data_IF_124838907952
#
_entry.id   IF_124838907952
#
_cell.length_a   1.000
_cell.length_b   1.000
_cell.length_c   1.000
_cell.angle_alpha   90.00
_cell.angle_beta   90.00
_cell.angle_gamma   90.00
#
_symmetry.space_group_name_H-M   'P 1'
#
loop_
_entity.id
_entity.type
_entity.pdbx_description
1 polymer ?
#
# COMPACT_ATOMS: atom_id res chain seq x y z
N UNK A 1 5.90 -13.00 -21.28
CA UNK A 1 5.43 -11.89 -19.38
C UNK A 1 5.55 -10.46 -19.58
N UNK A 2 4.61 -9.59 -19.45
CA UNK A 2 4.58 -8.28 -19.73
C UNK A 2 4.36 -7.48 -18.63
N UNK A 3 5.08 -6.29 -18.22
CA UNK A 3 4.25 -5.55 -17.24
C UNK A 3 4.66 -4.31 -17.99
N UNK A 4 3.23 -3.87 -17.60
CA UNK A 4 2.22 -3.02 -18.06
C UNK A 4 2.03 -1.62 -16.92
N UNK A 5 1.80 -0.19 -17.83
CA UNK A 5 1.05 0.77 -17.02
C UNK A 5 -0.27 0.63 -17.57
N UNK A 6 -1.34 0.20 -17.00
CA UNK A 6 -2.39 0.05 -17.52
C UNK A 6 -3.41 0.98 -18.06
N UNK A 7 -4.32 0.87 -18.80
CA UNK A 7 -4.82 2.05 -19.12
C UNK A 7 -6.36 1.94 -19.10
N UNK A 8 -7.36 2.45 -19.48
CA UNK A 8 -9.23 2.62 -19.02
C UNK A 8 -9.72 1.37 -19.80
N UNK A 9 -8.83 0.59 -20.96
CA UNK A 9 -9.49 -1.21 -21.19
C UNK A 9 -8.99 -1.96 -20.44
N UNK A 10 -8.12 -1.96 -19.30
CA UNK A 10 -7.80 -2.55 -18.70
C UNK A 10 -8.31 -3.19 -17.20
N UNK A 11 -9.77 -2.16 -17.08
CA UNK A 11 -9.96 -1.55 -15.65
C UNK A 11 -10.94 -2.72 -14.97
N UNK A 12 -11.71 -3.00 -16.17
CA UNK A 12 -12.80 -4.28 -15.54
C UNK A 12 -12.19 -5.82 -15.65
N UNK A 13 -10.81 -6.01 -16.14
CA UNK A 13 -10.10 -6.84 -15.52
C UNK A 13 -9.41 -6.85 -14.56
N UNK A 14 -9.10 -5.27 -13.78
CA UNK A 14 -8.31 -5.33 -12.71
C UNK A 14 -9.45 -5.55 -11.93
N UNK A 15 -11.28 -5.09 -12.18
CA UNK A 15 -11.95 -5.11 -10.93
C UNK A 15 -12.10 -6.86 -10.67
N UNK A 16 -12.53 -7.54 -11.95
CA UNK A 16 -12.16 -8.94 -12.34
C UNK A 16 -11.37 -9.60 -11.30
N UNK A 17 -9.81 -9.53 -11.22
CA UNK A 17 -9.12 -9.77 -10.73
C UNK A 17 -9.01 -9.87 -8.98
N UNK A 18 -9.38 -8.52 -8.95
CA UNK A 18 -9.19 -8.06 -7.17
C UNK A 18 -10.80 -9.01 -6.34
N UNK A 19 -11.62 -9.23 -7.03
CA UNK A 19 -12.60 -9.82 -6.66
C UNK A 19 -12.11 -11.13 -6.68
N UNK A 20 -12.09 -11.52 -7.43
CA UNK A 20 -11.50 -13.29 -7.85
C UNK A 20 -10.58 -13.52 -6.77
N UNK A 21 -9.34 -12.97 -6.56
CA UNK A 21 -8.16 -13.24 -5.98
C UNK A 21 -8.01 -12.54 -4.64
N UNK A 22 -8.11 -11.32 -4.66
CA UNK A 22 -7.93 -10.78 -3.15
C UNK A 22 -9.00 -10.60 -2.28
N UNK A 23 -10.32 -10.77 -2.58
CA UNK A 23 -11.42 -10.40 -2.03
C UNK A 23 -11.55 -9.02 -0.82
N UNK A 24 -11.10 -9.05 0.13
CA UNK A 24 -11.55 -7.91 1.09
C UNK A 24 -9.60 -7.60 1.59
N UNK A 25 -9.13 -8.67 1.40
CA UNK A 25 -7.58 -8.66 2.04
C UNK A 25 -6.33 -6.86 1.59
N UNK A 26 -6.74 -7.04 0.38
CA UNK A 26 -6.51 -5.64 -0.09
C UNK A 26 -7.10 -4.30 -0.26
N UNK A 27 -7.20 -3.04 0.06
CA UNK A 27 -7.45 -2.10 -0.07
C UNK A 27 -7.45 -1.57 -1.30
N UNK A 28 -8.24 -1.45 -2.72
CA UNK A 28 -8.29 -0.59 -3.49
C UNK A 28 -10.10 0.03 -4.11
N UNK A 29 -9.46 1.16 -4.96
CA UNK A 29 -11.14 1.53 -5.39
C UNK A 29 -11.93 0.49 -6.09
N UNK A 30 -13.38 0.37 -5.54
CA UNK A 30 -13.72 -0.62 -5.67
C UNK A 30 -15.56 -0.50 -6.79
N UNK A 31 -14.90 1.25 -7.05
CA UNK A 31 -16.06 1.78 -8.43
C UNK A 31 -15.50 1.95 -9.52
N UNK A 32 -15.48 1.03 -10.69
CA UNK A 32 -14.84 0.62 -11.97
C UNK A 32 -14.87 2.38 -12.46
N UNK A 33 -15.91 2.99 -12.53
CA UNK A 33 -15.60 4.29 -13.01
C UNK A 33 -15.44 5.63 -12.03
N UNK A 34 -15.11 5.67 -11.47
CA UNK A 34 -14.23 6.27 -10.06
C UNK A 34 -13.18 6.38 -10.79
N UNK A 35 -12.10 5.10 -11.05
CA UNK A 35 -11.29 4.42 -11.87
C UNK A 35 -10.81 5.21 -13.02
N UNK A 36 -11.81 4.80 -13.74
CA UNK A 36 -11.62 5.56 -15.74
C UNK A 36 -11.76 6.69 -15.63
N UNK A 37 -12.20 7.56 -14.57
CA UNK A 37 -12.27 8.87 -14.24
C UNK A 37 -10.77 9.86 -14.25
N UNK A 38 -10.03 8.80 -13.12
CA UNK A 38 -8.98 9.18 -12.46
C UNK A 38 -7.74 8.74 -12.58
N UNK A 39 -8.01 7.74 -14.11
CA UNK A 39 -6.30 6.84 -14.29
C UNK A 39 -6.07 7.69 -15.23
N UNK A 40 -4.27 8.02 -14.50
CA UNK A 40 -3.52 8.44 -15.77
C UNK A 40 -3.81 9.90 -15.15
N UNK A 41 -4.43 10.59 -14.43
CA UNK A 41 -3.93 11.77 -13.66
C UNK A 41 -3.55 11.38 -12.73
N UNK A 42 -4.70 11.43 -11.28
CA UNK A 42 -3.99 11.07 -10.05
C UNK A 42 -4.52 9.77 -9.64
N UNK A 43 -4.88 8.72 -10.51
CA UNK A 43 -4.72 7.26 -9.79
C UNK A 43 -3.85 6.86 -10.93
N UNK A 44 -3.01 5.72 -11.05
CA UNK A 44 -2.49 4.84 -11.55
C UNK A 44 -2.85 3.17 -11.28
N UNK A 45 -2.15 2.65 -12.53
CA UNK A 45 -2.52 1.12 -12.53
C UNK A 45 -1.53 0.74 -12.71
N UNK A 46 -0.94 -0.66 -12.59
CA UNK A 46 0.28 -1.68 -13.33
C UNK A 46 0.14 -2.67 -12.78
N UNK A 47 0.04 -3.54 -13.77
CA UNK A 47 -0.10 -4.83 -13.91
C UNK A 47 0.95 -5.88 -14.70
N UNK A 48 1.24 -7.21 -14.50
CA UNK A 48 1.67 -8.05 -15.17
C UNK A 48 1.36 -9.10 -15.26
N UNK A 49 1.30 -9.73 -16.74
CA UNK A 49 0.20 -10.45 -17.61
C UNK A 49 1.28 -11.16 -17.93
N UNK A 50 0.80 -13.02 -18.03
CA UNK A 50 1.54 -13.82 -18.79
C UNK A 50 1.09 -13.70 -20.70
N UNK A 51 2.36 -14.61 -21.06
CA UNK A 51 2.06 -14.84 -22.45
C UNK A 51 2.56 -14.04 -23.33
N UNK A 52 1.51 -13.42 -24.16
CA UNK A 52 1.38 -12.65 -25.11
C UNK A 52 0.23 -11.05 -24.77
N UNK A 53 0.81 -11.24 -23.35
CA UNK A 53 -0.68 -10.65 -22.86
C UNK A 53 -2.18 -11.07 -21.97
N UNK A 54 -2.37 -12.41 -21.97
CA UNK A 54 -3.35 -13.15 -22.10
C UNK A 54 -4.03 -12.80 -20.86
N UNK A 55 -3.13 -12.75 -19.80
CA UNK A 55 -3.86 -13.21 -18.23
C UNK A 55 -3.04 -12.47 -17.35
N UNK A 56 -3.95 -11.29 -16.40
CA UNK A 56 -3.24 -10.47 -15.41
C UNK A 56 -3.16 -11.50 -14.35
N UNK A 57 -1.61 -11.75 -13.90
CA UNK A 57 -1.30 -12.19 -12.65
C UNK A 57 -0.97 -11.35 -11.53
N UNK A 58 -0.41 -10.54 -11.38
CA UNK A 58 0.12 -8.88 -10.48
C UNK A 58 -0.30 -7.66 -10.64
N UNK A 59 -1.01 -7.20 -9.76
CA UNK A 59 -1.48 -5.84 -9.57
C UNK A 59 -0.97 -5.00 -8.67
N UNK A 60 -0.50 -4.06 -8.96
CA UNK A 60 -0.32 -2.87 -7.57
C UNK A 60 -1.27 -1.30 -8.69
N UNK A 61 -1.52 0.19 -7.44
CA UNK A 61 -1.85 0.80 -7.99
C UNK A 61 -1.01 2.01 -7.32
N UNK A 62 -1.09 3.09 -7.78
CA UNK A 62 -0.60 4.09 -7.42
C UNK A 62 -1.44 5.19 -7.45
N UNK A 63 -1.22 6.38 -6.46
CA UNK A 63 -2.24 7.75 -6.43
C UNK A 63 -1.77 8.90 -5.62
N UNK A 64 -1.71 9.88 -6.42
CA UNK A 64 -1.78 11.20 -5.70
C UNK A 64 -3.07 11.30 -5.18
N UNK A 65 -2.76 11.28 -3.44
CA UNK A 65 -4.37 12.04 -2.60
C UNK A 65 -3.65 12.69 -2.18
N UNK A 66 -4.54 13.51 -1.28
CA UNK A 66 -4.75 14.57 -0.55
C UNK A 66 -5.29 14.59 0.65
N UNK A 67 -4.64 13.78 1.53
CA UNK A 67 -4.71 13.83 2.66
C UNK A 67 -3.82 12.26 3.30
N UNK A 68 -2.54 13.08 3.52
CA UNK A 68 -1.19 12.09 4.84
C UNK A 68 -1.60 12.18 6.20
N UNK A 69 -2.57 11.27 6.81
CA UNK A 69 -2.98 11.36 7.87
C UNK A 69 -2.35 9.97 9.02
N UNK A 70 -1.62 10.39 10.17
CA UNK A 70 -0.56 9.77 10.68
C UNK A 70 -0.46 9.77 12.18
N UNK A 71 -0.26 8.91 12.95
CA UNK A 71 -0.14 9.42 14.33
C UNK A 71 1.80 9.68 14.42
N UNK A 72 2.02 10.70 15.58
CA UNK A 72 3.33 10.80 16.16
C UNK A 72 2.91 10.08 17.87
N UNK A 73 4.36 9.65 18.10
CA UNK A 73 4.26 9.35 19.26
C UNK A 73 5.38 10.54 20.22
N UNK A 74 4.72 11.89 20.98
CA UNK A 74 5.74 12.17 21.80
C UNK A 74 5.72 12.35 22.78
N UNK A 75 6.27 12.60 23.95
CA UNK A 75 6.27 12.48 25.69
C UNK A 75 5.05 11.13 26.40
N UNK A 76 5.47 9.91 25.55
CA UNK A 76 4.26 9.37 26.08
C UNK A 76 2.58 9.36 25.72
N UNK A 77 2.77 10.22 24.71
CA UNK A 77 1.35 11.21 23.89
C UNK A 77 0.84 10.86 22.60
N UNK A 78 0.22 10.04 21.87
CA UNK A 78 -0.02 9.55 20.90
C UNK A 78 -1.10 10.96 19.97
N UNK A 79 -0.19 11.91 18.79
CA UNK A 79 -1.09 12.63 18.18
C UNK A 79 -1.40 12.41 16.75
N UNK A 80 -2.64 13.07 16.34
CA UNK A 80 -2.97 13.06 14.74
C UNK A 80 -2.58 14.19 14.35
N UNK A 81 -1.75 14.08 12.79
CA UNK A 81 -1.18 14.92 12.84
C UNK A 81 -1.68 14.94 10.82
N UNK A 82 -1.92 15.67 9.86
CA UNK A 82 -2.51 15.97 8.46
C UNK A 82 -1.38 16.60 7.76
N UNK A 83 -0.32 16.11 7.23
CA UNK A 83 0.27 16.68 6.01
C UNK A 83 -0.13 17.62 5.17
N UNK A 84 -1.09 16.97 4.42
CA UNK A 84 -1.86 17.40 3.29
C UNK A 84 -1.64 16.52 2.05
N UNK A 85 -1.27 16.93 0.92
CA UNK A 85 -0.93 15.94 -0.03
C UNK A 85 0.31 14.85 -0.41
N UNK A 86 0.11 13.87 -0.63
CA UNK A 86 1.17 12.92 -0.73
C UNK A 86 0.57 11.70 -1.29
N UNK A 87 1.82 10.95 -2.45
CA UNK A 87 1.66 9.89 -3.26
C UNK A 87 2.17 8.57 -2.45
N UNK A 88 0.78 7.45 -2.99
CA UNK A 88 1.05 6.41 -1.81
C UNK A 88 0.90 5.22 -3.31
N UNK A 89 1.39 4.13 -2.92
CA UNK A 89 1.05 3.19 -3.04
C UNK A 89 0.80 1.91 -2.29
N UNK A 90 -0.25 1.04 -3.47
CA UNK A 90 -1.48 -0.17 -2.19
C UNK A 90 -1.81 -1.16 -3.46
N UNK A 91 -2.79 -1.96 -2.89
CA UNK A 91 -3.64 -2.74 -3.77
C UNK A 91 -2.48 -3.81 -4.13
N UNK A 92 -1.43 -4.46 -3.64
CA UNK A 92 -0.36 -5.41 -4.21
C UNK A 92 -0.66 -6.40 -4.15
N UNK A 93 -1.11 -6.92 -4.66
CA UNK A 93 -1.47 -8.67 -5.13
C UNK A 93 -0.77 -9.33 -6.14
N UNK A 94 -0.53 -10.50 -5.71
CA UNK A 94 0.27 -11.47 -6.45
C UNK A 94 -0.54 -12.65 -6.37
N UNK A 95 -0.88 -13.42 -7.64
CA UNK A 95 -1.51 -14.48 -7.54
C UNK A 95 -0.56 -15.89 -7.32
N UNK A 96 -2.05 -16.36 -6.22
CA UNK A 96 -0.80 -17.93 -5.16
C UNK A 96 0.19 -18.88 -6.08
N UNK A 97 -0.26 -18.46 -6.96
CA UNK A 97 0.48 -19.78 -7.84
C UNK A 97 2.04 -18.73 -9.08
N UNK A 98 1.77 -17.96 -8.97
CA UNK A 98 3.02 -17.36 -9.62
C UNK A 98 3.49 -16.42 -8.33
N UNK A 99 3.30 -16.72 -6.99
CA UNK A 99 4.60 -16.53 -6.00
C UNK A 99 5.73 -17.50 -5.66
N UNK A 100 6.72 -17.30 -5.60
CA UNK A 100 8.27 -17.75 -5.37
C UNK A 100 8.89 -17.32 -6.68
N UNK A 101 8.47 -17.17 -7.98
CA UNK A 101 8.84 -16.57 -9.54
C UNK A 101 9.38 -15.60 -9.17
N UNK A 102 10.05 -14.76 -8.19
CA UNK A 102 10.31 -13.72 -8.17
C UNK A 102 9.47 -12.40 -8.57
N UNK A 103 8.02 -12.61 -8.90
CA UNK A 103 7.10 -11.51 -8.88
C UNK A 103 7.08 -10.78 -8.38
N UNK A 104 7.02 -10.47 -7.30
CA UNK A 104 7.43 -9.66 -5.97
C UNK A 104 8.51 -8.62 -6.51
N UNK A 105 9.27 -8.91 -6.75
CA UNK A 105 10.82 -8.05 -7.32
C UNK A 105 10.15 -7.34 -8.64
N UNK A 106 9.58 -7.99 -9.50
CA UNK A 106 9.52 -7.90 -10.59
C UNK A 106 8.06 -6.54 -10.50
N UNK A 107 7.18 -6.49 -9.62
CA UNK A 107 6.15 -6.02 -9.24
C UNK A 107 6.57 -4.73 -8.80
N UNK A 108 7.56 -4.98 -7.99
CA UNK A 108 7.99 -3.56 -7.02
C UNK A 108 8.94 -2.98 -8.32
N UNK A 109 9.72 -3.06 -8.69
CA UNK A 109 10.47 -2.72 -10.32
C UNK A 109 9.22 -1.86 -11.03
N UNK A 110 8.46 -2.37 -11.48
CA UNK A 110 7.55 -2.13 -12.35
C UNK A 110 6.75 -1.05 -11.42
N UNK A 111 6.00 -0.90 -10.61
CA UNK A 111 6.23 0.16 -9.91
C UNK A 111 6.66 1.45 -9.67
N UNK A 112 7.96 1.23 -8.89
CA UNK A 112 9.04 1.94 -9.44
C UNK A 112 10.24 2.58 -10.40
N UNK A 113 9.48 1.64 -11.87
CA UNK A 113 10.27 2.61 -13.16
C UNK A 113 9.10 3.62 -13.86
N UNK A 114 8.01 2.72 -14.11
CA UNK A 114 6.47 3.41 -14.21
C UNK A 114 6.66 5.34 -12.97
N UNK A 115 6.64 4.86 -12.08
CA UNK A 115 6.29 5.73 -11.16
C UNK A 115 7.62 6.95 -11.36
N UNK A 116 8.73 6.34 -10.98
CA UNK A 116 9.58 7.71 -11.52
C UNK A 116 10.49 7.93 -12.49
N UNK A 117 9.83 7.00 -13.73
CA UNK A 117 10.72 7.54 -14.78
C UNK A 117 9.71 7.96 -16.09
N UNK A 118 8.10 7.69 -15.39
CA UNK A 118 7.08 8.21 -16.57
C UNK A 118 6.09 9.19 -15.85
N UNK A 119 5.57 8.84 -15.03
CA UNK A 119 4.29 9.24 -14.01
C UNK A 119 4.94 10.85 -13.56
N UNK A 120 6.18 10.93 -12.80
CA UNK A 120 6.68 11.60 -12.22
C UNK A 120 7.99 12.65 -12.63
N UNK A 121 8.10 12.11 -13.97
CA UNK A 121 10.06 11.95 -14.53
C UNK A 121 10.80 13.17 -14.06
N UNK A 122 9.62 14.24 -14.53
CA UNK A 122 10.29 15.68 -13.90
C UNK A 122 10.08 16.27 -12.16
N UNK A 123 9.72 15.51 -11.85
CA UNK A 123 9.40 15.57 -10.08
C UNK A 123 9.93 14.97 -9.29
N UNK A 124 10.41 15.38 -7.85
CA UNK A 124 10.95 14.50 -6.94
C UNK A 124 9.60 13.81 -6.23
N UNK A 125 8.94 13.59 -6.42
CA UNK A 125 7.53 13.34 -5.36
C UNK A 125 7.86 11.74 -4.72
N UNK A 126 8.04 11.25 -3.78
CA UNK A 126 8.68 10.59 -3.16
C UNK A 126 7.29 9.55 -3.14
N UNK A 127 6.90 8.21 -2.92
CA UNK A 127 6.05 7.42 -3.01
C UNK A 127 6.13 6.52 -1.73
N UNK A 128 5.07 6.61 -1.00
CA UNK A 128 4.45 6.10 0.28
C UNK A 128 3.73 4.91 0.02
N UNK A 129 4.02 3.66 1.37
CA UNK A 129 3.24 2.81 1.16
C UNK A 129 3.20 2.27 3.07
N UNK A 130 2.04 1.37 3.06
CA UNK A 130 2.43 1.04 4.20
C UNK A 130 2.32 -0.80 4.13
N UNK A 131 3.09 -1.75 4.69
CA UNK A 131 2.62 -2.99 4.93
C UNK A 131 1.10 -3.16 5.48
N UNK A 132 0.63 -4.11 5.53
CA UNK A 132 -0.56 -4.39 6.59
C UNK A 132 -0.33 -4.40 7.96
N UNK A 133 -0.80 -3.90 8.76
CA UNK A 133 -0.57 -4.60 10.14
C UNK A 133 -1.09 -5.26 10.93
N UNK A 134 -1.12 -5.68 12.23
CA UNK A 134 -1.65 -6.47 13.03
C UNK A 134 -2.99 -6.46 13.01
N UNK A 135 -3.62 -8.15 12.39
CA UNK A 135 -4.71 -8.10 13.02
C UNK A 135 -5.41 -8.57 14.11
N UNK A 136 -7.41 -8.59 13.92
CA UNK A 136 -7.57 -9.08 15.02
C UNK A 136 -7.91 -10.55 14.67
N UNK A 137 -8.88 -11.39 14.95
CA UNK A 137 -9.30 -13.26 14.66
C UNK A 137 -10.47 -12.75 13.08
N UNK A 138 -11.12 -11.32 13.43
CA UNK A 138 -11.96 -11.44 12.37
C UNK A 138 -11.01 -10.64 11.16
N UNK A 139 -9.92 -10.81 11.23
CA UNK A 139 -9.10 -10.15 10.11
C UNK A 139 -9.11 -8.61 9.94
N UNK A 140 -9.75 -7.89 10.53
CA UNK A 140 -9.55 -6.38 10.71
C UNK A 140 -8.38 -5.92 11.54
N UNK A 141 -8.32 -4.69 11.13
CA UNK A 141 -7.15 -3.94 12.04
C UNK A 141 -6.89 -3.69 13.47
N UNK A 142 -6.47 -4.16 14.09
CA UNK A 142 -6.08 -4.89 15.29
C UNK A 142 -6.49 -3.79 16.66
N UNK A 143 -5.47 -2.33 15.82
CA UNK A 143 -5.21 -1.38 16.79
C UNK A 143 -6.74 -0.45 16.54
N UNK A 144 -7.28 -0.58 15.16
CA UNK A 144 -8.78 0.37 15.25
C UNK A 144 -9.96 -0.05 15.70
N UNK A 145 -10.45 -1.58 15.86
CA UNK A 145 -11.40 -2.44 16.62
C UNK A 145 -11.18 -2.35 17.79
N UNK A 146 -10.27 -2.14 18.83
CA UNK A 146 -9.94 -2.07 20.04
C UNK A 146 -9.56 -0.65 20.57
N UNK A 147 -9.28 0.04 20.06
CA UNK A 147 -8.91 1.71 20.25
C UNK A 147 -9.95 2.37 19.28
N UNK A 148 -9.54 2.92 17.98
CA UNK A 148 -9.68 3.37 17.06
C UNK A 148 -11.43 3.52 16.96
N UNK A 149 -11.89 2.98 17.03
CA UNK A 149 -13.73 3.04 16.83
C UNK A 149 -14.31 3.34 18.16
N UNK A 150 -13.08 3.02 19.37
CA UNK A 150 -13.88 3.75 20.58
C UNK A 150 -13.40 4.73 20.74
N UNK A 151 -12.32 5.84 20.27
CA UNK A 151 -12.03 6.67 20.40
C UNK A 151 -13.28 7.68 19.31
N UNK A 152 -13.65 7.33 18.16
CA UNK A 152 -13.95 7.92 17.08
C UNK A 152 -15.65 7.61 16.84
N UNK A 153 -16.13 6.53 17.78
CA UNK A 153 -17.54 5.97 17.06
C UNK A 153 -17.76 5.13 15.73
N UNK A 154 -16.47 5.32 15.21
CA UNK A 154 -16.47 4.74 13.55
C UNK A 154 -15.88 3.38 13.42
N UNK A 155 -16.75 1.97 13.14
CA UNK A 155 -16.41 1.24 12.92
C UNK A 155 -15.32 0.89 11.65
N UNK A 156 -14.67 0.08 11.85
CA UNK A 156 -13.50 -0.51 10.70
C UNK A 156 -14.24 -0.43 8.96
N UNK A 157 -15.49 -1.01 8.96
CA UNK A 157 -15.80 -1.80 7.42
C UNK A 157 -17.08 -0.29 7.11
N UNK A 158 -17.60 0.69 8.28
CA UNK A 158 -18.09 2.47 7.72
C UNK A 158 -16.98 2.61 6.63
N UNK A 159 -15.51 2.64 7.55
CA UNK A 159 -14.34 3.41 6.48
C UNK A 159 -14.02 2.76 5.50
N UNK A 160 -14.04 1.47 5.72
CA UNK A 160 -14.22 0.69 3.74
C UNK A 160 -15.03 1.32 2.77
N UNK A 161 -16.24 1.06 3.25
CA UNK A 161 -17.09 1.90 2.92
C UNK A 161 -17.47 3.12 2.03
N UNK A 162 -16.78 3.88 2.82
CA UNK A 162 -16.55 5.39 1.63
C UNK A 162 -15.46 5.70 0.67
N UNK A 163 -15.90 6.58 -0.07
CA UNK A 163 -15.31 6.75 -1.18
C UNK A 163 -13.47 6.70 -1.04
N UNK A 164 -12.86 5.93 -2.85
CA UNK A 164 -11.59 6.33 -2.11
C UNK A 164 -10.76 7.61 -1.83
N UNK A 165 -9.63 7.18 -1.05
CA UNK A 165 -9.11 8.38 -0.79
C UNK A 165 -9.69 9.82 0.30
N UNK A 166 -10.74 9.51 0.56
CA UNK A 166 -11.70 9.92 1.99
C UNK A 166 -11.39 9.77 3.35
N UNK A 167 -11.09 7.97 3.87
CA UNK A 167 -10.59 7.52 4.56
C UNK A 167 -9.44 8.28 5.94
N UNK A 168 -8.64 8.93 5.10
CA UNK A 168 -7.83 9.77 5.94
C UNK A 168 -8.38 10.95 6.77
N UNK A 169 -8.96 11.28 5.76
CA UNK A 169 -9.60 12.92 6.14
C UNK A 169 -10.72 12.71 7.51
N UNK A 170 -11.48 11.54 7.09
CA UNK A 170 -12.76 10.85 8.05
C UNK A 170 -12.24 10.38 9.35
N UNK A 171 -11.00 9.95 9.25
CA UNK A 171 -10.42 9.27 10.78
C UNK A 171 -9.70 10.55 11.19
N UNK A 172 -9.07 11.82 10.68
CA UNK A 172 -8.04 12.76 11.04
C UNK A 172 -9.82 13.84 11.91
N UNK A 173 -10.30 14.22 11.33
CA UNK A 173 -11.87 14.72 11.88
C UNK A 173 -12.53 14.08 13.00
N UNK A 174 -12.41 12.68 12.99
CA UNK A 174 -13.06 12.08 14.29
C UNK A 174 -12.39 11.71 15.10
N UNK A 175 -10.64 12.07 14.95
CA UNK A 175 -10.19 11.80 16.05
C UNK A 175 -10.16 12.84 17.10
N UNK A 176 -9.60 12.73 18.41
CA UNK A 176 -9.51 13.99 19.38
C UNK A 176 -8.06 14.47 18.97
N UNK A 177 -8.42 16.10 18.68
CA UNK A 177 -7.21 17.05 18.39
C UNK A 177 -6.08 17.04 19.99
N UNK A 178 -6.57 16.82 21.22
CA UNK A 178 -6.12 16.71 22.47
C UNK A 178 -5.77 15.10 22.75
N UNK A 179 -3.56 15.10 22.62
CA UNK A 179 -3.23 14.21 22.18
C UNK A 179 -3.76 13.05 23.38
N UNK A 180 -3.52 11.60 23.22
CA UNK A 180 -4.10 10.93 24.02
C UNK A 180 -2.68 10.17 24.61
N UNK A 181 -2.23 10.26 26.27
CA UNK A 181 -1.74 9.25 26.83
C UNK A 181 -1.81 8.09 26.51
N UNK A 182 -0.72 6.96 26.12
CA UNK A 182 -0.17 6.14 25.95
C UNK A 182 -0.56 4.98 27.13
N UNK A 183 -0.63 5.80 28.17
CA UNK A 183 -1.38 4.95 29.35
C UNK A 183 -2.89 4.43 28.95
N UNK A 184 -3.39 5.55 28.10
CA UNK A 184 -4.48 5.47 28.28
C UNK A 184 -5.04 3.96 27.24
N UNK A 185 -4.58 3.69 26.50
CA UNK A 185 -4.64 2.28 25.28
C UNK A 185 -3.66 1.29 26.15
N UNK A 186 -4.80 0.18 26.07
CA UNK A 186 -4.65 -1.01 26.45
C UNK A 186 -3.19 -1.66 26.44
N UNK A 187 -2.33 -2.15 26.82
CA UNK A 187 -0.74 -2.17 27.04
C UNK A 187 -0.50 -3.49 25.91
N UNK A 188 -1.17 -4.04 26.29
CA UNK A 188 -1.50 -5.43 25.49
C UNK A 188 -1.74 -5.03 23.80
N UNK A 189 -2.33 -4.08 23.81
CA UNK A 189 -2.71 -3.68 22.07
C UNK A 189 -1.61 -3.17 21.65
N UNK A 190 -0.79 -2.22 22.14
CA UNK A 190 0.39 -1.56 22.20
C UNK A 190 1.80 -2.32 21.97
N UNK A 191 1.99 -3.13 22.36
CA UNK A 191 2.81 -4.49 22.09
C UNK A 191 2.50 -4.95 20.90
N UNK A 192 1.08 -5.34 20.82
CA UNK A 192 1.36 -6.30 19.38
C UNK A 192 1.47 -5.32 18.46
N UNK A 193 0.46 -4.01 18.99
CA UNK A 193 0.91 -3.04 16.88
C UNK A 193 1.71 -1.92 16.53
N UNK A 194 2.54 -1.28 17.59
CA UNK A 194 2.80 -0.49 18.05
C UNK A 194 5.06 -0.14 16.54
N UNK A 195 4.52 -0.28 15.55
CA UNK A 195 5.78 -0.40 14.94
C UNK A 195 5.69 -1.27 14.24
N UNK A 196 4.54 -2.50 14.53
CA UNK A 196 4.31 -3.57 14.08
C UNK A 196 4.01 -4.27 12.70
N UNK A 197 4.43 -4.57 11.62
CA UNK A 197 3.71 -5.13 10.04
C UNK A 197 3.18 -6.47 10.55
N UNK A 198 1.90 -6.82 10.05
CA UNK A 198 1.25 -8.54 10.40
C UNK A 198 2.11 -9.52 9.54
N UNK A 199 2.57 -10.21 10.37
CA UNK A 199 4.23 -11.51 10.60
C UNK A 199 4.39 -12.18 9.13
N UNK A 200 2.82 -12.24 8.28
CA UNK A 200 3.16 -12.63 7.23
C UNK A 200 3.75 -11.98 6.18
N UNK A 201 4.28 -10.49 6.77
CA UNK A 201 4.68 -9.58 5.59
C UNK A 201 5.84 -9.44 5.82
N UNK A 202 6.66 -9.64 7.22
CA UNK A 202 7.92 -9.49 7.11
C UNK A 202 9.21 -9.29 6.33
N UNK A 203 9.14 -10.56 6.03
CA UNK A 203 9.68 -11.10 5.03
C UNK A 203 9.95 -10.48 3.59
N UNK A 204 8.49 -10.00 3.16
CA UNK A 204 8.29 -9.19 1.61
C UNK A 204 9.05 -7.35 2.23
N UNK A 205 8.59 -7.24 3.48
CA UNK A 205 8.87 -5.81 4.11
C UNK A 205 10.55 -6.04 4.24
N UNK A 206 11.00 -6.60 4.41
CA UNK A 206 12.93 -6.89 4.70
C UNK A 206 13.79 -6.93 3.29
N UNK A 207 12.64 -7.51 2.24
CA UNK A 207 13.26 -7.55 0.95
C UNK A 207 13.37 -5.56 0.34
N UNK A 208 11.89 -5.05 0.23
CA UNK A 208 11.75 -3.90 0.07
C UNK A 208 12.93 -2.90 0.61
N UNK A 209 13.24 -3.08 1.82
CA UNK A 209 14.57 -2.21 2.70
C UNK A 209 15.59 -2.60 1.79
N UNK A 210 15.58 -3.73 1.79
CA UNK A 210 17.52 -4.39 1.08
C UNK A 210 17.10 -3.75 -0.42
N UNK A 211 16.29 -3.41 -0.94
CA UNK A 211 16.30 -2.61 -2.06
C UNK A 211 16.65 -1.33 -2.12
N UNK A 212 15.81 -0.31 -0.98
CA UNK A 212 16.55 0.68 -0.57
C UNK A 212 15.30 1.73 -0.59
N UNK A 213 14.24 1.22 -0.29
CA UNK A 213 12.64 1.52 0.54
C UNK A 213 13.31 1.71 1.70
N UNK A 214 12.46 3.11 2.68
CA UNK A 214 13.39 3.44 4.08
C UNK A 214 11.90 3.13 4.49
N UNK A 215 12.08 2.37 5.74
CA UNK A 215 11.27 2.96 7.05
C UNK A 215 11.35 4.04 8.01
N UNK A 216 9.96 4.60 7.74
CA UNK A 216 9.67 6.29 8.24
C UNK A 216 9.51 5.63 10.14
N UNK A 217 10.10 5.47 10.98
CA UNK A 217 10.18 5.04 12.17
C UNK A 217 9.56 6.53 13.18
N UNK A 218 9.00 7.56 12.80
CA UNK A 218 8.49 8.26 14.00
C UNK A 218 6.54 8.70 13.24
N UNK A 219 7.04 8.02 12.31
CA UNK A 219 4.78 8.38 11.64
C UNK A 219 4.26 6.81 11.62
N UNK A 220 2.81 6.87 12.39
CA UNK A 220 2.52 5.63 12.69
C UNK A 220 0.69 5.71 12.00
N UNK A 221 0.58 4.56 10.84
CA UNK A 221 -0.51 4.40 10.52
C UNK A 221 -1.81 4.50 11.63
N UNK A 222 -2.93 5.39 10.82
CA UNK A 222 -4.14 5.51 11.88
C UNK A 222 -4.96 4.25 12.41
N UNK A 223 -4.67 3.19 10.89
CA UNK A 223 -5.80 2.36 11.93
C UNK A 223 -5.14 1.29 12.34
N UNK A 224 -3.58 0.78 11.92
CA UNK A 224 -2.67 -0.18 12.32
C UNK A 224 -1.77 0.28 13.22
N UNK A 225 -1.23 1.69 13.56
CA UNK A 225 -0.16 1.83 14.52
C UNK A 225 0.72 1.10 14.00
N UNK A 226 1.02 0.71 12.63
CA UNK A 226 2.15 0.44 12.10
C UNK A 226 2.74 1.43 11.22
N UNK A 227 4.14 1.12 10.56
CA UNK A 227 4.87 2.31 10.13
C UNK A 227 4.60 2.48 8.55
N UNK A 228 4.79 3.43 8.30
CA UNK A 228 4.67 4.40 6.68
C UNK A 228 6.41 3.77 6.19
N UNK A 229 6.45 3.66 5.02
CA UNK A 229 7.62 3.16 4.13
C UNK A 229 7.36 4.37 3.20
N UNK A 230 8.56 4.59 2.80
CA UNK A 230 8.46 5.75 1.92
C UNK A 230 9.99 5.60 0.68
N UNK A 231 9.55 5.57 -0.98
CA UNK A 231 10.56 5.11 -1.40
C UNK A 231 10.67 6.86 -2.55
N UNK A 232 12.24 6.81 -2.36
CA UNK A 232 12.53 8.08 -3.48
C UNK A 232 12.94 7.95 -4.40
N UNK A 233 13.34 8.90 -5.80
CA UNK A 233 14.06 8.34 -7.21
C UNK A 233 15.49 8.29 -6.65
N UNK A 234 15.74 8.48 -5.56
CA UNK A 234 17.47 7.75 -5.05
C UNK A 234 17.69 6.57 -4.65
N UNK A 235 16.34 5.94 -4.06
CA UNK A 235 16.23 4.72 -3.50
C UNK A 235 16.44 3.48 -4.41
N UNK A 236 16.03 3.87 -5.41
CA UNK A 236 16.47 2.92 -6.77
C UNK A 236 17.52 3.75 -7.47
N UNK A 237 18.55 3.77 -7.50
CA UNK A 237 19.63 4.16 -8.33
C UNK A 237 19.35 4.18 -9.94
N UNK A 238 19.10 2.88 -10.20
CA UNK A 238 18.99 2.70 -11.74
C UNK A 238 17.52 1.70 -11.88
N UNK A 239 16.31 2.65 -12.04
CA UNK A 239 15.07 1.95 -12.06
C UNK A 239 14.72 0.82 -13.08
N UNK A 240 15.61 0.82 -14.34
CA UNK A 240 15.63 0.32 -15.38
C UNK A 240 16.09 -0.60 -15.23
N UNK A 241 17.46 -0.86 -14.67
CA UNK A 241 18.38 -1.72 -14.35
C UNK A 241 17.91 -2.42 -13.47
N UNK A 242 17.50 -2.02 -12.45
CA UNK A 242 16.26 -3.12 -11.39
C UNK A 242 15.13 -4.02 -11.99
N UNK A 243 14.63 -3.30 -13.15
CA UNK A 243 13.33 -3.67 -13.64
C UNK A 243 13.80 -5.00 -14.67
N UNK A 244 14.72 -4.78 -15.37
CA UNK A 244 15.08 -5.85 -16.56
C UNK A 244 15.85 -6.85 -15.15
N UNK A 245 16.71 -6.43 -14.09
CA UNK A 245 17.47 -7.70 -13.54
C UNK A 245 16.14 -8.39 -12.84
N UNK A 246 15.15 -7.99 -12.45
CA UNK A 246 13.76 -8.88 -12.15
C UNK A 246 13.13 -9.54 -12.99
N UNK A 247 13.16 -8.67 -14.06
CA UNK A 247 11.94 -9.31 -15.13
C UNK A 247 13.11 -10.68 -15.75
N UNK A 248 14.44 -10.81 -15.90
CA UNK A 248 15.18 -11.73 -16.38
C UNK A 248 15.37 -13.11 -15.34
N UNK A 249 15.49 -12.67 -14.04
CA UNK A 249 15.01 -13.59 -12.41
C UNK A 249 13.82 -14.71 -12.85
N UNK A 250 12.53 -14.05 -13.21
CA UNK A 250 11.31 -14.13 -13.01
C UNK A 250 11.21 -15.47 -14.68
N UNK A 251 11.64 -14.75 -15.88
CA UNK A 251 11.48 -15.81 -17.10
C UNK A 251 12.68 -16.99 -17.15
N UNK A 252 13.94 -16.88 -16.43
CA UNK A 252 14.47 -17.75 -15.77
C UNK A 252 13.50 -18.94 -14.76
N UNK A 253 13.29 -18.48 -14.01
CA UNK A 253 12.51 -19.26 -13.41
C UNK A 253 11.55 -20.17 -13.69
N UNK A 254 10.62 -19.58 -14.86
CA UNK A 254 9.21 -20.00 -16.00
C UNK A 254 10.23 -20.98 -16.73
N UNK A 255 11.46 -20.52 -17.12
CA UNK A 255 11.58 -21.48 -18.38
C UNK A 255 12.67 -23.21 -17.32
N UNK A 256 12.36 -22.77 -15.98
CA UNK A 256 13.06 -23.80 -15.55
C UNK A 256 12.07 -25.09 -14.63
N UNK A 257 10.42 -24.75 -15.01
CA UNK A 257 9.71 -25.33 -14.23
C UNK A 257 8.87 -25.86 -15.14
#
# INVERSE_FOLDING_TARGET
MQALLLDNTAVDEVMKFYKTNAEDEVLYPRNPDWIKEHLGDDFFLTGILTGEGEELIAVAWMAKLKNFVYFTVENEKLFIRNDGSYAYSGGWYIRPDYRGMGMFKLLAATVNLFWFTKINKNESVPLWGRMVGQKDADGSPLFWNRVGERVTGLPYHELLALPFGTMEQVIFDSWPKDPIPLTCIPQDILRQTLGKTHESLTGPLNQFIRWGCIEVTDRFVPTSLNRFHVTTKNSISDPEKFFYQALSKVLNSISAA
#
